data_IF_720537415708
#
_entry.id   IF_720537415708
#
_cell.length_a   1.000
_cell.length_b   1.000
_cell.length_c   1.000
_cell.angle_alpha   90.00
_cell.angle_beta   90.00
_cell.angle_gamma   90.00
#
_symmetry.space_group_name_H-M   'P 1'
#
loop_
_entity.id
_entity.type
_entity.pdbx_description
1 polymer ?
#
# COMPACT_ATOMS: atom_id res chain seq x y z
N UNK A 1 -23.00 -6.73 23.52
CA UNK A 1 -22.65 -6.91 25.18
C UNK A 1 -21.23 -7.54 24.79
N UNK A 2 -20.26 -7.05 25.96
CA UNK A 2 -19.34 -7.78 26.45
C UNK A 2 -18.73 -9.31 27.36
N UNK A 3 -18.04 -9.89 26.88
CA UNK A 3 -18.05 -11.22 27.41
C UNK A 3 -17.66 -11.05 28.76
N UNK A 4 -17.97 -10.96 29.84
CA UNK A 4 -17.00 -11.01 31.38
C UNK A 4 -15.82 -11.97 31.28
N UNK A 5 -15.14 -11.84 31.80
CA UNK A 5 -14.11 -12.51 31.67
C UNK A 5 -14.48 -14.39 32.69
N UNK A 6 -15.00 -13.86 33.78
CA UNK A 6 -15.76 -14.74 34.21
C UNK A 6 -16.51 -15.94 33.42
N UNK A 7 -16.99 -15.13 32.75
CA UNK A 7 -18.21 -15.69 31.67
C UNK A 7 -17.03 -17.01 30.87
N UNK A 8 -15.72 -16.38 30.87
CA UNK A 8 -15.09 -17.69 29.70
C UNK A 8 -14.68 -18.67 30.37
N UNK A 9 -14.11 -18.41 31.59
CA UNK A 9 -13.72 -19.31 32.16
C UNK A 9 -15.22 -20.91 32.29
N UNK A 10 -16.00 -20.47 32.05
CA UNK A 10 -17.62 -21.34 32.43
C UNK A 10 -17.65 -22.08 30.58
N UNK A 11 -16.96 -21.59 29.72
CA UNK A 11 -17.24 -22.41 28.57
C UNK A 11 -17.11 -23.18 28.40
N UNK A 12 -17.26 -24.32 27.81
CA UNK A 12 -16.62 -25.60 27.32
C UNK A 12 -16.25 -25.36 25.91
N UNK A 13 -15.47 -26.76 25.24
CA UNK A 13 -14.34 -26.15 24.38
C UNK A 13 -15.46 -25.57 23.06
N UNK A 14 -16.23 -26.40 22.65
CA UNK A 14 -17.24 -26.50 21.69
C UNK A 14 -17.63 -24.87 21.82
N UNK A 15 -18.24 -24.16 23.08
CA UNK A 15 -18.53 -22.85 22.83
C UNK A 15 -17.81 -22.01 22.57
N UNK A 16 -16.03 -22.44 23.12
CA UNK A 16 -15.32 -21.41 22.86
C UNK A 16 -15.05 -21.04 21.75
N UNK A 17 -14.64 -22.32 21.16
CA UNK A 17 -14.64 -22.51 19.54
C UNK A 17 -16.15 -21.69 18.86
N UNK A 18 -16.68 -21.68 19.00
CA UNK A 18 -17.42 -20.86 18.67
C UNK A 18 -17.40 -19.45 18.72
N UNK A 19 -17.22 -18.95 19.67
CA UNK A 19 -16.81 -17.26 20.25
C UNK A 19 -15.83 -17.20 19.47
N UNK A 20 -14.58 -18.31 19.11
CA UNK A 20 -13.55 -17.64 18.39
C UNK A 20 -13.68 -17.64 17.16
N UNK A 21 -14.21 -18.75 16.62
CA UNK A 21 -14.44 -18.51 15.03
C UNK A 21 -15.53 -17.45 14.17
N UNK A 22 -16.17 -16.95 15.85
CA UNK A 22 -17.09 -14.92 14.91
C UNK A 22 -16.19 -14.22 15.63
N UNK A 23 -15.18 -13.94 16.72
CA UNK A 23 -14.13 -13.40 16.63
C UNK A 23 -13.01 -12.76 15.50
N UNK A 24 -12.61 -14.49 15.29
CA UNK A 24 -11.96 -14.16 13.92
C UNK A 24 -12.09 -13.40 13.02
N UNK A 25 -12.99 -14.44 12.55
CA UNK A 25 -14.16 -13.62 11.37
C UNK A 25 -14.78 -11.99 11.44
N UNK A 26 -14.74 -11.62 12.24
CA UNK A 26 -15.19 -9.99 12.39
C UNK A 26 -13.87 -9.73 12.28
N UNK A 27 -12.73 -9.93 13.39
CA UNK A 27 -11.29 -9.56 12.95
C UNK A 27 -10.77 -9.44 11.72
N UNK A 28 -10.83 -10.53 10.93
CA UNK A 28 -10.20 -10.67 9.55
C UNK A 28 -10.99 -10.26 8.91
N UNK A 29 -12.00 -9.57 8.98
CA UNK A 29 -13.29 -8.71 7.88
C UNK A 29 -12.63 -7.43 8.09
N UNK A 30 -12.40 -6.97 9.25
CA UNK A 30 -12.15 -5.46 9.51
C UNK A 30 -10.66 -5.17 9.12
N UNK A 31 -9.45 -6.21 9.50
CA UNK A 31 -8.09 -6.15 8.96
C UNK A 31 -8.33 -5.99 7.51
N UNK A 32 -8.78 -6.59 6.72
CA UNK A 32 -8.88 -6.91 5.15
C UNK A 32 -9.64 -5.52 4.77
N UNK A 33 -10.54 -4.73 5.41
CA UNK A 33 -11.43 -3.91 4.83
C UNK A 33 -10.49 -2.22 4.78
N UNK A 34 -9.68 -2.51 6.34
CA UNK A 34 -8.64 -1.61 6.25
C UNK A 34 -7.66 -1.53 5.31
N UNK A 35 -6.95 -2.82 5.07
CA UNK A 35 -5.82 -2.69 4.55
C UNK A 35 -6.22 -2.47 3.11
N UNK A 36 -7.41 -3.08 2.29
CA UNK A 36 -8.42 -2.33 1.18
C UNK A 36 -7.88 -0.60 1.23
N UNK A 37 -8.49 0.00 2.10
CA UNK A 37 -8.22 1.28 2.76
C UNK A 37 -6.98 1.65 2.34
N UNK A 38 -6.26 1.57 2.95
CA UNK A 38 -5.04 1.81 2.91
C UNK A 38 -4.26 1.71 1.45
N UNK A 39 -4.38 0.63 0.94
CA UNK A 39 -4.06 0.24 -0.52
C UNK A 39 -5.03 2.11 -1.31
N UNK A 40 -5.70 2.22 -0.88
CA UNK A 40 -6.89 2.86 -2.22
C UNK A 40 -6.14 4.61 -1.69
N UNK A 41 -5.71 4.70 -0.71
CA UNK A 41 -5.28 6.04 -0.18
C UNK A 41 -3.96 6.04 -0.69
N UNK A 42 -3.16 4.72 -0.87
CA UNK A 42 -1.65 5.06 -0.80
C UNK A 42 -1.24 5.41 -2.38
N UNK A 43 -2.53 3.98 -3.04
CA UNK A 43 -2.59 4.73 -4.85
C UNK A 43 -3.05 5.43 -5.09
N UNK A 44 -3.93 6.27 -4.46
CA UNK A 44 -4.05 7.86 -4.95
C UNK A 44 -3.01 8.59 -4.70
N UNK A 45 -1.87 8.38 -3.77
CA UNK A 45 -1.07 9.35 -3.47
C UNK A 45 -0.13 9.34 -4.16
N UNK A 46 0.28 7.90 -4.93
CA UNK A 46 1.23 7.70 -5.86
C UNK A 46 0.63 7.79 -7.34
N UNK A 47 -0.54 8.10 -7.40
CA UNK A 47 -1.00 8.51 -9.05
C UNK A 47 -0.96 9.84 -8.72
N UNK A 48 -1.14 10.90 -7.96
CA UNK A 48 -1.08 11.80 -8.19
C UNK A 48 0.14 12.55 -7.99
N UNK A 49 1.28 11.78 -7.37
CA UNK A 49 2.46 12.46 -7.86
C UNK A 49 3.16 12.03 -9.13
N UNK A 50 2.94 11.28 -9.54
CA UNK A 50 3.22 10.82 -10.58
C UNK A 50 2.26 11.71 -11.91
N UNK A 51 1.16 11.97 -11.51
CA UNK A 51 0.82 12.65 -12.97
C UNK A 51 1.46 14.35 -12.11
N UNK A 52 1.33 14.85 -11.11
CA UNK A 52 2.22 16.00 -11.00
C UNK A 52 3.42 16.26 -11.67
N UNK A 53 4.47 15.20 -11.49
CA UNK A 53 5.68 15.10 -11.86
C UNK A 53 5.68 15.20 -13.73
N UNK A 54 5.02 14.58 -13.81
CA UNK A 54 4.51 14.02 -15.32
C UNK A 54 4.04 15.17 -16.19
N UNK A 55 3.16 16.07 -15.52
CA UNK A 55 2.74 17.85 -15.93
C UNK A 55 4.09 18.64 -15.71
N UNK A 56 5.01 18.24 -15.30
CA UNK A 56 5.92 19.00 -15.17
C UNK A 56 7.03 18.84 -16.17
N UNK A 57 7.03 17.92 -16.75
CA UNK A 57 7.51 16.74 -18.32
C UNK A 57 8.63 16.06 -17.62
N UNK A 58 8.49 15.48 -16.09
CA UNK A 58 9.85 15.00 -15.57
C UNK A 58 9.03 12.91 -16.02
N UNK A 59 9.97 12.49 -15.54
CA UNK A 59 10.18 10.84 -16.01
C UNK A 59 10.14 10.47 -14.69
N UNK A 60 10.22 10.76 -13.39
CA UNK A 60 9.82 9.84 -12.14
C UNK A 60 9.54 10.92 -11.38
N UNK A 61 9.25 10.35 -9.74
CA UNK A 61 9.40 11.09 -8.92
C UNK A 61 9.11 9.71 -7.84
N UNK A 62 9.51 10.74 -6.56
CA UNK A 62 9.39 10.03 -5.46
C UNK A 62 8.32 10.02 -4.02
N UNK A 63 7.82 9.19 -3.67
CA UNK A 63 7.10 9.57 -2.73
C UNK A 63 7.46 8.34 -1.84
N UNK A 64 6.91 9.12 -0.23
CA UNK A 64 7.15 8.45 0.95
C UNK A 64 6.00 7.92 1.59
N UNK A 65 5.77 6.61 1.48
CA UNK A 65 4.71 5.64 2.18
C UNK A 65 4.52 5.17 3.36
N UNK A 66 3.76 4.92 3.90
CA UNK A 66 3.90 4.28 4.84
C UNK A 66 3.72 2.62 4.68
N UNK A 67 4.69 2.07 4.80
CA UNK A 67 4.45 0.17 4.84
C UNK A 67 5.31 -0.21 3.57
N UNK A 68 5.38 -1.14 2.77
CA UNK A 68 5.27 -1.46 1.63
C UNK A 68 4.41 -1.96 0.68
N UNK A 69 4.35 -1.64 -1.01
CA UNK A 69 3.48 -1.18 -1.64
C UNK A 69 2.73 -2.97 -2.05
N UNK A 70 1.74 -2.67 -2.00
CA UNK A 70 0.91 -3.94 -1.59
C UNK A 70 1.14 -4.76 -3.30
N UNK A 71 0.36 -5.77 -3.15
CA UNK A 71 0.60 -6.64 -4.72
C UNK A 71 -0.41 -6.27 -5.83
N UNK A 72 -1.82 -5.44 -5.28
CA UNK A 72 -2.65 -4.79 -6.03
C UNK A 72 -2.10 -3.56 -6.78
N UNK A 73 -1.22 -2.71 -5.62
CA UNK A 73 -0.84 -1.52 -6.28
C UNK A 73 0.67 -1.96 -7.46
N UNK A 74 1.42 -2.97 -6.69
CA UNK A 74 2.14 -3.23 -7.90
C UNK A 74 2.02 -4.05 -9.14
N UNK A 75 0.54 -4.56 -9.06
CA UNK A 75 0.16 -5.28 -10.05
C UNK A 75 -0.27 -4.07 -10.71
N UNK A 76 -0.83 -2.85 -10.39
CA UNK A 76 -1.61 -1.89 -11.41
C UNK A 76 -0.32 -1.03 -12.05
N UNK A 77 0.54 -0.52 -11.08
CA UNK A 77 1.79 -0.33 -11.75
C UNK A 77 2.56 -1.08 -12.93
N UNK A 78 2.80 -2.04 -12.39
CA UNK A 78 2.54 -3.38 -14.32
C UNK A 78 2.27 -2.87 -15.28
N UNK A 79 0.99 -3.08 -15.36
CA UNK A 79 0.02 -2.96 -15.68
C UNK A 79 0.20 -1.46 -17.06
N UNK A 80 0.36 -0.23 -15.80
CA UNK A 80 0.77 1.07 -16.50
C UNK A 80 2.10 1.06 -16.77
N UNK A 81 2.35 0.08 -16.98
CA UNK A 81 3.87 0.25 -17.71
C UNK A 81 5.53 1.17 -16.75
N UNK A 82 4.70 0.97 -15.79
CA UNK A 82 5.70 2.19 -14.25
C UNK A 82 6.65 1.11 -13.86
N UNK A 83 7.78 1.36 -13.25
CA UNK A 83 8.93 1.30 -12.79
C UNK A 83 9.28 1.63 -11.28
N UNK A 84 9.42 0.54 -10.44
CA UNK A 84 9.70 1.47 -9.11
C UNK A 84 10.67 0.73 -8.52
N UNK A 85 11.22 1.60 -7.46
CA UNK A 85 12.55 0.83 -6.72
C UNK A 85 12.07 1.49 -5.50
N UNK A 86 12.58 0.72 -4.08
CA UNK A 86 12.13 1.22 -3.06
C UNK A 86 13.86 1.47 -2.50
N UNK A 87 13.58 2.67 -1.60
CA UNK A 87 14.54 3.52 -0.97
C UNK A 87 14.64 3.01 0.12
N UNK A 88 14.77 2.10 1.00
CA UNK A 88 14.77 1.45 2.39
C UNK A 88 15.39 2.49 3.59
N UNK A 89 15.21 3.14 4.16
CA UNK A 89 15.97 4.09 5.14
C UNK A 89 16.96 3.55 6.05
N UNK A 90 18.37 3.15 5.61
CA UNK A 90 18.85 2.28 6.46
C UNK A 90 19.28 2.79 7.71
N UNK A 91 19.22 3.98 8.00
CA UNK A 91 19.25 3.90 9.32
C UNK A 91 19.17 3.61 10.45
N UNK A 92 19.85 2.26 11.15
CA UNK A 92 20.17 1.48 11.78
C UNK A 92 18.80 0.52 11.67
N UNK A 93 18.72 -0.16 12.24
CA UNK A 93 17.59 -1.11 12.13
C UNK A 93 15.90 -0.34 12.80
N UNK A 94 16.08 0.44 13.00
CA UNK A 94 15.10 1.34 14.05
C UNK A 94 14.30 1.61 13.10
N UNK A 95 13.83 1.21 12.00
CA UNK A 95 13.23 2.35 11.01
C UNK A 95 11.78 2.06 11.08
N UNK A 96 11.61 0.78 11.98
CA UNK A 96 10.27 0.45 12.04
C UNK A 96 8.77 1.41 11.68
N UNK A 97 9.57 2.77 11.92
CA UNK A 97 8.09 3.68 11.94
C UNK A 97 8.38 4.67 11.38
N UNK A 98 9.96 4.63 9.90
CA UNK A 98 9.76 5.64 9.18
C UNK A 98 9.47 5.11 8.42
N UNK A 99 8.81 6.09 6.97
CA UNK A 99 8.12 6.06 5.75
C UNK A 99 9.28 5.05 4.97
N UNK A 100 8.82 4.34 4.53
CA UNK A 100 9.84 3.86 2.93
C UNK A 100 9.74 4.59 1.84
N UNK A 101 10.48 5.56 1.08
CA UNK A 101 10.89 6.12 -0.42
C UNK A 101 10.56 5.44 -0.94
N UNK A 102 9.92 5.22 -2.20
CA UNK A 102 9.61 4.69 -3.86
C UNK A 102 10.01 5.71 -4.79
N UNK A 103 10.71 5.54 -5.69
CA UNK A 103 10.82 6.09 -6.70
C UNK A 103 10.39 5.68 -7.84
N UNK A 104 9.18 5.56 -8.55
CA UNK A 104 8.75 5.69 -9.80
C UNK A 104 9.11 6.46 -10.79
N UNK A 105 9.31 5.39 -12.24
CA UNK A 105 9.56 5.98 -13.25
C UNK A 105 8.33 5.36 -14.56
N UNK A 106 8.57 6.35 -15.75
CA UNK A 106 7.91 6.13 -16.53
C UNK A 106 9.05 6.58 -17.95
N UNK A 107 10.14 6.26 -17.75
CA UNK A 107 11.04 6.65 -18.60
C UNK A 107 10.94 6.37 -20.20
N UNK A 108 10.34 5.24 -20.08
CA UNK A 108 9.71 4.46 -21.67
C UNK A 108 8.63 5.86 -22.41
N UNK A 109 8.48 6.32 -21.97
CA UNK A 109 7.66 7.58 -22.30
C UNK A 109 8.16 8.37 -23.19
N UNK A 110 9.09 8.56 -22.80
CA UNK A 110 10.61 9.64 -23.63
C UNK A 110 10.70 9.05 -24.96
N UNK A 111 10.24 7.77 -25.40
CA UNK A 111 10.83 7.64 -26.77
C UNK A 111 9.57 7.93 -27.80
N UNK A 112 8.65 8.29 -26.61
CA UNK A 112 7.42 8.43 -27.98
C UNK A 112 6.83 10.15 -28.20
N UNK A 113 8.15 10.64 -27.42
CA UNK A 113 8.19 12.03 -27.45
C UNK A 113 8.74 12.42 -29.00
N UNK A 114 7.64 13.23 -29.68
CA UNK A 114 8.14 13.49 -31.07
C UNK A 114 7.89 15.54 -31.46
N UNK A 115 9.38 16.02 -31.11
CA UNK A 115 9.29 17.43 -31.04
C UNK A 115 9.45 17.80 -32.65
N UNK A 116 8.36 18.62 -33.40
CA UNK A 116 8.58 18.99 -34.11
C UNK A 116 10.22 20.07 -34.32
N UNK A 117 10.91 19.42 -34.81
CA UNK A 117 12.45 19.62 -34.71
C UNK A 117 12.45 21.02 -36.07
N UNK A 118 11.57 21.28 -36.74
CA UNK A 118 12.05 21.90 -37.96
C UNK A 118 12.28 23.13 -37.92
N UNK A 119 11.63 23.60 -36.86
CA UNK A 119 11.86 25.02 -36.30
C UNK A 119 12.79 25.19 -36.24
#
# INVERSE_FOLDING_TARGET
>A
MTIENENLSNLNGKEFNELLRTTYLKGATAAHDKQKAEDARNKTIILNAILDAAREGRTSTTVALNGCLSKRIENFLKEAHIDWECSANRLGGALLSSPTEYTFYWENLKDELVFDEED
#
